data_IF_387238291640
#
_entry.id   IF_387238291640
#
_cell.length_a   1.000
_cell.length_b   1.000
_cell.length_c   1.000
_cell.angle_alpha   90.00
_cell.angle_beta   90.00
_cell.angle_gamma   90.00
#
_symmetry.space_group_name_H-M   'P 1'
#
loop_
_entity.id
_entity.type
_entity.pdbx_description
1 polymer ?
#
# COMPACT_ATOMS: atom_id res chain seq x y z
N UNK A 1 9.94 16.53 -1.52
CA UNK A 1 9.02 16.70 -2.71
C UNK A 1 7.86 15.59 -1.99
N UNK A 2 6.70 16.24 -1.94
CA UNK A 2 5.56 15.49 -2.02
C UNK A 2 3.80 15.88 -2.39
N UNK A 3 3.12 14.75 -2.77
CA UNK A 3 2.17 14.75 -3.89
C UNK A 3 0.55 14.92 -2.71
N UNK A 4 0.82 16.50 -2.26
CA UNK A 4 -0.46 16.98 -1.67
C UNK A 4 -1.48 16.47 -2.32
N UNK A 5 -1.95 16.73 -3.48
CA UNK A 5 -3.33 16.69 -4.18
C UNK A 5 -3.79 15.26 -4.03
N UNK A 6 -2.67 13.99 -4.51
CA UNK A 6 -2.69 12.57 -4.34
C UNK A 6 -3.74 12.63 -3.24
N UNK A 7 -2.54 12.68 -2.33
CA UNK A 7 -3.12 12.62 -0.49
C UNK A 7 -4.30 13.02 -0.70
N UNK A 8 -4.67 13.85 -0.67
CA UNK A 8 -6.30 14.07 -0.54
C UNK A 8 -7.35 13.58 -0.97
N UNK A 9 -7.21 12.97 -2.47
CA UNK A 9 -8.44 12.38 -3.28
C UNK A 9 -8.32 10.87 -2.74
N UNK A 10 -7.39 10.29 -2.37
CA UNK A 10 -7.28 9.00 -2.18
C UNK A 10 -7.22 8.42 -0.64
N UNK A 11 -7.03 9.72 0.19
CA UNK A 11 -7.45 9.72 1.55
C UNK A 11 -9.20 9.72 1.54
N UNK A 12 -9.68 10.83 0.96
CA UNK A 12 -11.14 10.57 0.74
C UNK A 12 -12.11 9.48 0.34
N UNK A 13 -11.21 8.71 -0.95
CA UNK A 13 -11.45 7.58 -1.07
C UNK A 13 -11.59 6.42 0.30
N UNK A 14 -10.21 6.22 0.72
CA UNK A 14 -9.67 5.73 2.13
C UNK A 14 -10.88 4.79 2.84
N UNK A 15 -11.86 6.68 3.26
CA UNK A 15 -12.18 6.65 4.44
C UNK A 15 -13.30 5.36 4.22
N UNK A 16 -14.30 5.76 3.40
CA UNK A 16 -15.30 4.42 3.01
C UNK A 16 -14.81 3.21 2.57
N UNK A 17 -13.37 3.00 1.98
CA UNK A 17 -12.66 1.99 1.95
C UNK A 17 -12.52 0.99 3.27
N UNK A 18 -12.11 1.72 4.10
CA UNK A 18 -11.22 0.97 5.71
C UNK A 18 -12.46 0.55 6.40
N UNK A 19 -13.76 1.38 6.18
CA UNK A 19 -15.32 0.74 7.00
C UNK A 19 -15.53 -0.30 6.26
N UNK A 20 -15.47 -0.17 5.04
CA UNK A 20 -16.37 -1.85 4.02
C UNK A 20 -15.05 -2.53 4.61
N UNK A 21 -13.32 -2.70 4.42
CA UNK A 21 -12.94 -3.76 4.42
C UNK A 21 -13.27 -4.47 5.63
N UNK A 22 -13.04 -3.66 6.86
CA UNK A 22 -13.21 -3.80 8.43
C UNK A 22 -14.68 -4.32 9.20
N UNK A 23 -15.99 -3.64 8.28
CA UNK A 23 -16.94 -3.80 8.90
C UNK A 23 -17.59 -4.93 8.30
N UNK A 24 -17.60 -5.03 6.55
CA UNK A 24 -18.05 -6.09 5.99
C UNK A 24 -16.94 -7.13 5.33
N UNK A 25 -16.11 -7.19 4.82
CA UNK A 25 -14.95 -8.04 4.57
C UNK A 25 -14.21 -8.47 5.48
N UNK A 26 -13.79 -8.04 6.67
CA UNK A 26 -12.99 -8.64 7.42
C UNK A 26 -13.63 -10.24 8.53
N UNK A 27 -14.55 -10.01 8.95
CA UNK A 27 -15.69 -11.07 9.35
C UNK A 27 -15.47 -12.21 8.48
N UNK A 28 -15.86 -12.36 6.89
CA UNK A 28 -15.91 -13.03 6.35
C UNK A 28 -14.77 -14.07 6.06
N UNK A 29 -13.54 -13.18 5.81
CA UNK A 29 -12.54 -14.03 5.16
C UNK A 29 -11.23 -14.62 6.27
N UNK A 30 -10.70 -15.93 6.71
CA UNK A 30 -9.78 -16.19 7.02
C UNK A 30 -8.58 -15.24 7.41
N UNK A 31 -7.91 -14.70 8.37
CA UNK A 31 -6.72 -14.20 8.79
C UNK A 31 -5.48 -14.58 7.67
N UNK A 32 -5.61 -15.48 7.84
CA UNK A 32 -4.41 -16.49 6.92
C UNK A 32 -4.35 -16.17 5.19
N UNK A 33 -5.52 -16.13 4.98
CA UNK A 33 -6.12 -15.89 3.62
C UNK A 33 -5.65 -14.63 3.20
N UNK A 34 -6.12 -13.77 4.02
CA UNK A 34 -5.94 -11.80 3.84
C UNK A 34 -4.58 -11.67 4.06
N UNK A 35 -3.96 -12.40 4.71
CA UNK A 35 -2.81 -12.17 5.14
C UNK A 35 -1.61 -12.13 3.97
N UNK A 36 -2.03 -14.16 3.07
CA UNK A 36 -1.22 -13.94 2.34
C UNK A 36 -1.38 -13.79 1.04
N UNK A 37 -2.72 -13.02 0.25
CA UNK A 37 -3.40 -12.36 -0.92
C UNK A 37 -2.68 -10.98 -0.60
N UNK A 38 -2.59 -10.39 0.66
CA UNK A 38 -1.67 -9.19 0.47
C UNK A 38 -0.43 -9.29 0.38
N UNK A 39 0.47 -10.37 0.86
CA UNK A 39 1.67 -10.49 0.72
C UNK A 39 2.11 -11.15 -0.79
N UNK A 40 0.72 -11.69 -1.66
CA UNK A 40 1.25 -11.95 -2.81
C UNK A 40 0.70 -10.31 -3.82
N UNK A 41 0.04 -9.85 -3.13
CA UNK A 41 -0.16 -8.33 -3.69
C UNK A 41 0.90 -7.60 -3.69
N UNK A 42 1.73 -7.81 -2.46
CA UNK A 42 3.16 -6.57 -2.66
C UNK A 42 4.27 -7.04 -3.32
N UNK A 43 4.24 -8.81 -3.63
CA UNK A 43 5.43 -9.44 -4.43
C UNK A 43 4.94 -9.44 -5.84
N UNK A 44 3.47 -8.92 -6.12
CA UNK A 44 3.47 -9.06 -7.35
C UNK A 44 3.84 -7.75 -8.23
N UNK A 45 3.90 -6.66 -6.92
CA UNK A 45 4.15 -5.19 -7.55
C UNK A 45 5.50 -5.16 -7.47
N UNK A 46 6.56 -5.91 -6.66
CA UNK A 46 8.20 -6.02 -7.11
C UNK A 46 8.79 -6.38 -8.16
N UNK A 47 7.36 -7.60 -8.64
CA UNK A 47 8.17 -8.13 -9.54
C UNK A 47 7.96 -7.12 -11.05
N UNK A 48 7.19 -6.32 -10.85
CA UNK A 48 6.84 -5.27 -11.57
C UNK A 48 7.82 -4.35 -12.06
N UNK A 49 8.23 -3.64 -10.19
CA UNK A 49 9.02 -2.79 -9.89
C UNK A 49 10.35 -2.74 -10.29
N UNK A 50 10.75 -4.60 -10.32
CA UNK A 50 12.01 -4.94 -11.22
C UNK A 50 12.44 -5.26 -12.29
N UNK A 51 11.24 -5.37 -12.75
CA UNK A 51 11.22 -5.15 -14.64
C UNK A 51 11.32 -3.13 -15.10
N UNK A 52 10.58 -2.65 -14.12
CA UNK A 52 10.41 -1.40 -14.39
C UNK A 52 11.73 -0.50 -14.21
N UNK A 53 12.96 -0.59 -13.49
CA UNK A 53 14.09 -0.63 -13.16
C UNK A 53 15.24 -1.27 -14.32
N UNK A 54 14.83 -1.92 -14.36
CA UNK A 54 15.64 -2.24 -15.40
C UNK A 54 15.83 -2.08 -16.73
N UNK A 55 14.18 -1.63 -17.24
CA UNK A 55 14.11 -0.78 -18.25
C UNK A 55 14.62 0.49 -18.84
N UNK A 56 15.33 1.38 -17.61
CA UNK A 56 15.95 2.82 -17.25
C UNK A 56 15.08 3.67 -17.76
N UNK A 57 13.73 3.99 -17.02
CA UNK A 57 12.88 4.95 -18.13
C UNK A 57 13.01 6.14 -17.32
N UNK A 58 12.64 7.16 -17.77
CA UNK A 58 12.46 8.73 -17.11
C UNK A 58 11.20 8.75 -16.05
N UNK A 59 11.38 9.17 -14.61
CA UNK A 59 10.69 9.55 -13.25
C UNK A 59 10.35 10.55 -13.37
N UNK A 60 9.06 10.84 -13.62
CA UNK A 60 8.68 12.30 -13.14
C UNK A 60 8.85 12.58 -11.91
N UNK A 61 9.03 13.78 -11.59
CA UNK A 61 8.68 13.96 -9.36
C UNK A 61 7.03 15.09 -9.37
N UNK A 62 6.40 15.29 -10.56
CA UNK A 62 5.24 15.71 -10.50
C UNK A 62 4.00 15.23 -11.00
N UNK A 63 2.91 14.96 -10.68
CA UNK A 63 2.22 14.67 -11.63
C UNK A 63 1.56 15.83 -12.68
N UNK A 64 1.93 16.17 -14.09
CA UNK A 64 1.80 16.91 -14.70
C UNK A 64 0.03 17.56 -15.30
N UNK A 65 -0.83 16.48 -15.56
CA UNK A 65 -1.73 16.60 -16.12
C UNK A 65 -2.83 16.20 -14.55
N UNK A 66 -3.36 17.52 -13.96
CA UNK A 66 -4.49 16.77 -13.32
C UNK A 66 -5.66 17.21 -13.47
N UNK A 67 -6.49 16.46 -14.38
CA UNK A 67 -7.87 16.21 -14.79
C UNK A 67 -8.95 15.65 -13.97
N UNK A 68 -10.12 15.39 -14.03
CA UNK A 68 -11.30 14.75 -13.26
C UNK A 68 -10.91 13.38 -13.51
N UNK A 69 -10.54 12.83 -14.72
CA UNK A 69 -9.84 10.64 -14.95
C UNK A 69 -9.27 10.76 -13.61
N UNK A 70 -7.52 11.60 -13.52
CA UNK A 70 -7.05 11.48 -12.46
C UNK A 70 -7.65 11.07 -11.21
N UNK A 71 -8.26 12.63 -10.57
CA UNK A 71 -9.58 12.73 -8.89
C UNK A 71 -9.99 11.51 -8.96
N UNK A 72 -10.86 10.99 -10.34
CA UNK A 72 -11.70 9.75 -10.28
C UNK A 72 -10.69 8.44 -9.89
N UNK A 73 -9.47 8.70 -10.63
CA UNK A 73 -8.46 7.26 -10.28
C UNK A 73 -8.06 7.30 -8.79
N UNK A 74 -7.74 8.62 -8.09
CA UNK A 74 -6.88 8.54 -6.80
C UNK A 74 -8.34 8.04 -6.11
N UNK A 75 -9.56 8.42 -6.16
CA UNK A 75 -10.52 8.18 -5.33
C UNK A 75 -10.73 6.45 -5.19
N UNK A 76 -11.10 5.78 -6.30
CA UNK A 76 -11.40 4.51 -6.69
C UNK A 76 -10.01 3.70 -6.12
N UNK A 77 -8.58 4.33 -6.18
CA UNK A 77 -7.18 3.76 -5.87
C UNK A 77 -7.30 3.93 -4.13
N UNK A 78 -7.84 4.89 -3.37
CA UNK A 78 -8.48 4.86 -2.15
C UNK A 78 -9.27 4.13 -1.56
N UNK A 79 -10.64 3.93 -2.14
CA UNK A 79 -11.10 2.75 -2.16
C UNK A 79 -11.16 1.45 -1.42
N UNK A 80 -10.34 1.31 -2.64
CA UNK A 80 -10.11 -0.97 -3.13
C UNK A 80 -8.94 -0.45 -1.84
N UNK A 81 -8.01 0.53 -1.67
CA UNK A 81 -6.29 0.63 -1.18
C UNK A 81 -6.93 0.81 0.46
N UNK A 82 -8.30 1.47 0.71
CA UNK A 82 -8.76 1.51 2.08
C UNK A 82 -9.51 0.19 2.20
N UNK A 83 -10.27 -0.86 1.48
CA UNK A 83 -10.94 -2.19 1.73
C UNK A 83 -9.39 -2.98 2.12
N UNK A 84 -8.30 -2.61 1.47
CA UNK A 84 -7.50 -3.84 1.66
C UNK A 84 -6.85 -3.27 2.99
N UNK A 85 -6.92 -1.93 3.56
CA UNK A 85 -6.16 -1.79 4.60
C UNK A 85 -7.08 -2.19 5.86
N UNK A 86 -9.00 -2.30 5.62
CA UNK A 86 -9.33 -2.93 6.97
C UNK A 86 -9.20 -4.12 7.02
N UNK A 87 -8.89 -4.61 6.14
CA UNK A 87 -8.62 -6.37 6.22
C UNK A 87 -7.11 -6.35 6.92
N UNK A 88 -6.05 -6.19 6.56
CA UNK A 88 -4.41 -6.35 6.99
C UNK A 88 -3.88 -5.61 7.91
N UNK A 89 -4.56 -3.83 8.02
CA UNK A 89 -4.58 -2.85 9.07
C UNK A 89 -3.40 -1.89 7.90
N UNK A 90 -2.83 -2.39 6.88
CA UNK A 90 -2.19 -1.40 6.09
C UNK A 90 -2.25 -2.29 4.95
N UNK A 91 -2.15 -0.97 3.65
CA UNK A 91 -2.32 -1.21 2.02
C UNK A 91 -2.78 -0.32 1.51
N UNK A 92 -3.11 0.30 1.69
CA UNK A 92 -3.93 1.74 1.09
C UNK A 92 -2.63 2.35 0.45
N UNK A 93 -1.44 2.58 1.20
CA UNK A 93 -0.28 3.70 1.21
C UNK A 93 0.35 2.78 0.04
N UNK A 94 0.13 0.62 -0.09
CA UNK A 94 1.28 0.09 -0.74
C UNK A 94 0.78 0.14 -2.45
N UNK A 95 -0.75 0.48 -2.46
CA UNK A 95 -1.65 -0.07 -3.32
C UNK A 95 -1.34 2.02 -4.04
N UNK A 96 -1.53 2.82 -3.14
CA UNK A 96 -0.78 4.17 -3.97
C UNK A 96 0.13 4.45 -4.14
N UNK A 97 1.16 3.75 -3.56
CA UNK A 97 2.29 3.49 -4.18
C UNK A 97 2.64 2.99 -5.20
N UNK A 98 1.96 1.80 -5.54
CA UNK A 98 2.09 1.24 -6.61
C UNK A 98 1.36 2.14 -7.86
N UNK A 99 0.70 2.88 -7.95
CA UNK A 99 -0.04 3.32 -8.61
C UNK A 99 0.64 4.60 -9.04
N UNK A 100 1.09 5.80 -7.92
CA UNK A 100 2.09 6.15 -8.23
C UNK A 100 3.44 5.82 -8.85
N UNK A 101 4.23 4.80 -9.01
CA UNK A 101 4.82 4.15 -9.33
C UNK A 101 4.88 3.49 -10.71
N UNK A 102 3.71 2.99 -10.74
CA UNK A 102 4.01 2.39 -12.40
C UNK A 102 2.68 3.04 -13.47
N UNK A 103 1.52 3.94 -12.54
CA UNK A 103 0.73 4.12 -13.75
C UNK A 103 1.20 5.50 -13.89
N UNK A 104 1.60 6.60 -12.51
CA UNK A 104 1.86 7.79 -12.82
C UNK A 104 2.89 8.39 -13.17
N UNK A 105 4.09 7.24 -12.99
CA UNK A 105 5.61 7.19 -13.35
C UNK A 105 6.29 8.06 -12.59
N UNK A 106 5.48 7.96 -11.12
CA UNK A 106 6.37 9.14 -10.33
C UNK A 106 8.05 8.47 -9.82
N UNK A 107 8.91 9.30 -9.86
CA UNK A 107 9.70 8.70 -8.66
C UNK A 107 9.62 8.43 -7.19
N UNK A 108 10.20 7.30 -7.45
CA UNK A 108 9.92 7.05 -5.80
C UNK A 108 10.58 7.46 -4.78
N UNK A 109 11.34 8.41 -4.85
CA UNK A 109 11.72 9.44 -3.77
C UNK A 109 10.56 10.42 -3.23
N UNK A 110 9.59 10.40 -4.40
CA UNK A 110 8.19 11.12 -4.19
C UNK A 110 7.07 10.69 -3.30
N UNK A 111 7.35 9.47 -3.71
CA UNK A 111 6.23 8.54 -3.74
C UNK A 111 6.18 7.74 -2.36
N UNK A 112 7.39 7.47 -1.93
CA UNK A 112 8.01 7.22 -0.48
C UNK A 112 7.29 7.89 0.66
N UNK A 113 7.81 9.49 0.42
CA UNK A 113 7.49 10.12 2.00
C UNK A 113 5.90 10.44 1.73
N UNK A 114 5.25 10.38 0.40
CA UNK A 114 3.74 10.62 -0.19
C UNK A 114 2.75 8.86 0.71
N UNK A 115 3.35 7.98 0.33
CA UNK A 115 2.66 6.39 0.75
C UNK A 115 2.79 6.81 2.58
N UNK A 116 3.76 7.39 2.75
CA UNK A 116 4.39 7.43 4.40
C UNK A 116 2.80 8.55 5.09
N UNK A 117 2.60 9.05 4.80
CA UNK A 117 1.57 10.52 5.21
C UNK A 117 0.21 9.51 4.68
N UNK A 118 0.14 8.79 3.81
CA UNK A 118 -1.30 8.40 3.37
C UNK A 118 -1.76 7.21 4.18
N UNK A 119 -0.18 6.75 4.93
CA UNK A 119 -0.42 5.33 6.13
C UNK A 119 -0.78 6.37 7.53
N UNK A 120 -0.45 7.13 7.48
CA UNK A 120 -0.53 8.28 8.81
C UNK A 120 -2.19 8.09 9.11
N UNK A 121 -2.61 8.72 7.94
CA UNK A 121 -4.01 9.49 8.06
C UNK A 121 -5.00 8.24 8.25
N UNK A 122 -4.00 6.94 7.54
CA UNK A 122 -5.15 5.53 7.56
C UNK A 122 -5.01 4.84 8.79
N UNK A 123 -4.30 5.31 9.46
CA UNK A 123 -3.63 4.51 10.87
C UNK A 123 -4.79 5.39 11.69
N UNK A 124 -5.40 6.85 11.78
CA UNK A 124 -5.79 8.10 12.45
C UNK A 124 -7.43 7.34 12.18
N UNK A 125 -7.58 7.16 11.01
CA UNK A 125 -8.82 7.07 10.30
C UNK A 125 -9.61 5.47 11.00
N UNK A 126 -8.73 4.46 10.79
CA UNK A 126 -8.59 2.97 11.39
C UNK A 126 -8.83 2.99 12.91
N UNK A 127 -8.55 3.92 13.40
CA UNK A 127 -8.37 4.05 14.87
C UNK A 127 -9.39 4.64 15.07
N UNK A 128 -10.27 5.81 14.53
CA UNK A 128 -11.55 6.29 14.84
C UNK A 128 -12.37 5.55 14.37
N UNK A 129 -12.71 4.86 13.86
CA UNK A 129 -13.36 3.35 13.35
C UNK A 129 -13.68 2.39 14.39
N UNK A 130 -13.00 1.88 14.29
CA UNK A 130 -12.46 0.82 15.62
C UNK A 130 -13.05 1.22 16.67
N UNK A 131 -12.50 2.39 17.47
CA UNK A 131 -12.80 3.22 18.82
C UNK A 131 -14.70 3.64 18.73
N UNK A 132 -14.57 4.24 17.84
CA UNK A 132 -15.79 4.48 18.13
C UNK A 132 -17.28 4.49 17.48
N UNK A 133 -16.88 3.66 16.45
CA UNK A 133 -17.74 3.02 15.10
C UNK A 133 -17.84 1.27 16.07
N UNK A 134 -16.71 0.59 15.98
CA UNK A 134 -17.11 -0.74 16.43
C UNK A 134 -16.84 -0.95 17.91
N UNK A 135 -16.15 -0.36 18.59
CA UNK A 135 -15.95 -1.04 19.85
C UNK A 135 -15.78 -2.00 20.21
N UNK A 136 -14.27 -2.03 19.47
CA UNK A 136 -13.64 -3.62 19.38
C UNK A 136 -12.00 -2.88 20.31
N UNK A 137 -11.89 -1.50 20.71
CA UNK A 137 -10.90 -1.41 21.34
C UNK A 137 -10.78 -2.06 22.88
N UNK A 138 -10.20 -3.30 22.72
CA UNK A 138 -9.89 -4.25 24.48
C UNK A 138 -8.44 -3.31 24.68
N UNK A 139 -8.61 -3.45 26.10
CA UNK A 139 -7.33 -3.15 26.61
C UNK A 139 -5.69 -3.41 26.19
N UNK A 140 -5.86 -5.11 25.83
CA UNK A 140 -4.39 -5.46 24.96
C UNK A 140 -3.83 -4.73 24.47
N UNK A 141 -5.62 -4.29 23.33
CA UNK A 141 -4.85 -3.85 21.64
C UNK A 141 -4.21 -2.01 21.69
N UNK A 142 -5.32 -1.62 22.76
CA UNK A 142 -4.70 -0.24 23.01
C UNK A 142 -3.25 -0.07 23.67
N UNK A 143 -2.56 -1.13 24.69
CA UNK A 143 -1.95 -1.19 24.96
C UNK A 143 -0.85 -1.40 23.67
N UNK A 144 -1.17 -2.47 23.16
CA UNK A 144 0.14 -2.50 21.59
C UNK A 144 -0.10 -1.18 20.56
N UNK A 145 -1.45 -0.60 21.03
CA UNK A 145 -1.48 0.25 19.67
C UNK A 145 -0.38 1.74 20.41
N UNK A 146 -0.42 1.98 21.98
CA UNK A 146 0.15 2.91 22.62
C UNK A 146 1.84 2.76 22.63
N UNK A 147 2.02 1.73 22.63
CA UNK A 147 3.44 1.09 22.44
C UNK A 147 4.12 1.11 21.17
N UNK A 148 3.48 1.12 19.79
CA UNK A 148 3.80 1.64 18.50
C UNK A 148 4.40 3.07 18.51
N UNK A 149 2.96 3.97 18.82
CA UNK A 149 3.03 5.01 18.16
C UNK A 149 4.56 5.91 18.72
N UNK A 150 5.28 5.74 19.89
CA UNK A 150 6.84 6.27 19.72
C UNK A 150 7.53 5.67 18.75
N UNK A 151 7.50 4.42 18.69
CA UNK A 151 8.14 3.80 17.72
C UNK A 151 8.11 4.61 16.23
N UNK A 152 6.65 5.02 15.84
CA UNK A 152 5.89 5.25 14.02
C UNK A 152 6.71 6.43 14.60
N UNK A 153 6.20 7.35 15.00
CA UNK A 153 6.30 8.87 15.42
C UNK A 153 7.78 9.19 15.10
N UNK A 154 8.88 8.57 15.20
CA UNK A 154 10.22 8.76 15.41
C UNK A 154 10.87 7.69 13.93
N UNK A 155 10.58 7.09 13.72
CA UNK A 155 10.66 5.88 12.90
C UNK A 155 10.28 6.26 11.47
N UNK A 156 9.02 6.50 11.00
CA UNK A 156 8.54 6.91 9.64
C UNK A 156 9.37 8.27 8.98
N UNK A 157 9.34 9.18 10.17
CA UNK A 157 10.14 10.22 9.58
C UNK A 157 11.44 10.20 9.17
N UNK A 158 12.46 9.64 10.21
CA UNK A 158 13.58 9.11 9.79
C UNK A 158 14.26 8.28 8.63
N UNK A 159 12.80 7.09 8.54
CA UNK A 159 12.91 6.12 7.31
C UNK A 159 12.70 7.57 5.88
N UNK A 160 11.85 8.13 6.23
CA UNK A 160 11.49 9.21 4.82
C UNK A 160 12.54 9.78 4.72
N UNK A 161 13.59 10.78 5.69
CA UNK A 161 14.32 11.61 5.64
C UNK A 161 15.43 10.80 5.15
N UNK A 162 15.77 9.07 5.62
CA UNK A 162 16.67 8.74 5.09
C UNK A 162 16.78 8.19 3.49
N UNK A 163 15.48 7.80 3.29
CA UNK A 163 15.45 7.43 1.70
C UNK A 163 15.50 8.61 0.89
N UNK A 164 15.07 10.16 1.34
CA UNK A 164 15.83 10.92 0.55
C UNK A 164 16.68 11.18 0.17
N UNK A 165 17.70 11.28 0.91
CA UNK A 165 19.25 11.49 0.91
C UNK A 165 19.69 9.62 0.04
N UNK A 166 19.00 9.05 -0.04
CA UNK A 166 19.84 7.78 -1.25
C UNK A 166 19.71 7.91 -2.17
N UNK A 167 20.55 6.87 -3.25
CA UNK A 167 19.92 7.20 -4.03
C UNK A 167 18.93 6.51 -4.79
N UNK A 168 18.02 6.63 -5.81
CA UNK A 168 16.70 5.99 -6.15
C UNK A 168 16.83 4.31 -6.23
N UNK A 169 18.32 3.70 -6.95
CA UNK A 169 18.18 2.45 -6.78
C UNK A 169 18.54 1.39 -5.68
N UNK A 170 19.27 2.54 -4.75
CA UNK A 170 19.37 1.81 -3.13
C UNK A 170 17.62 1.95 -2.70
N UNK A 171 16.91 2.83 -2.69
CA UNK A 171 15.68 2.87 -2.16
C UNK A 171 14.70 1.66 -3.23
N UNK A 172 14.78 1.56 -4.32
CA UNK A 172 14.14 0.33 -4.81
C UNK A 172 14.96 -1.19 -3.93
N UNK A 173 16.21 -1.36 -3.92
CA UNK A 173 16.60 -2.21 -3.78
C UNK A 173 16.16 -2.78 -2.49
N UNK A 174 15.91 -1.43 -0.82
CA UNK A 174 15.79 -1.40 0.15
C UNK A 174 13.83 -2.29 -0.28
N UNK A 175 13.50 -1.27 -0.80
CA UNK A 175 11.91 -1.98 -0.93
C UNK A 175 11.90 -3.51 -1.23
N UNK A 176 12.71 -3.60 -2.49
CA UNK A 176 12.32 -5.20 -2.79
C UNK A 176 12.89 -6.20 -2.02
N UNK A 177 13.75 -5.97 -1.33
CA UNK A 177 14.64 -6.34 0.16
C UNK A 177 13.47 -6.97 1.04
N UNK A 178 12.45 -5.86 1.51
CA UNK A 178 11.87 -5.62 2.76
C UNK A 178 10.53 -6.84 2.01
N UNK A 179 10.09 -6.44 1.13
CA UNK A 179 8.75 -7.41 0.30
C UNK A 179 9.48 -8.47 0.03
N UNK A 180 10.80 -9.06 0.16
CA UNK A 180 11.22 -10.87 -0.32
C UNK A 180 10.99 -10.88 1.19
N UNK A 181 11.80 -10.11 2.00
CA UNK A 181 11.48 -10.87 3.92
C UNK A 181 10.35 -10.86 4.11
N UNK A 182 9.02 -10.08 3.46
CA UNK A 182 7.65 -10.24 3.59
C UNK A 182 7.42 -11.86 3.07
N UNK A 183 7.67 -11.90 2.32
CA UNK A 183 7.21 -13.29 0.98
C UNK A 183 7.59 -14.22 2.23
N UNK A 184 9.15 -14.32 2.24
CA UNK A 184 9.78 -15.58 2.88
C UNK A 184 9.02 -15.51 4.31
N UNK A 185 8.99 -14.72 5.11
CA UNK A 185 8.23 -14.65 6.36
C UNK A 185 7.11 -15.69 6.22
N UNK A 186 6.02 -14.58 4.93
CA UNK A 186 4.89 -15.39 5.30
C UNK A 186 4.33 -16.53 4.84
N UNK A 187 5.60 -17.29 3.90
CA UNK A 187 5.37 -18.07 3.42
C UNK A 187 5.86 -19.34 4.59
N UNK A 188 6.59 -19.08 5.51
CA UNK A 188 7.45 -19.70 6.80
C UNK A 188 6.29 -20.00 7.78
N UNK A 189 5.84 -18.73 8.13
CA UNK A 189 4.78 -18.29 9.77
C UNK A 189 3.28 -18.91 8.49
N UNK A 190 3.38 -18.76 8.23
CA UNK A 190 1.30 -18.96 7.53
C UNK A 190 1.39 -20.80 7.24
N UNK A 191 -0.16 -21.31 8.06
CA UNK A 191 0.16 -22.58 7.05
C UNK A 191 -0.46 -22.83 6.03
N UNK A 192 -0.13 -23.24 5.32
CA UNK A 192 -0.23 -23.74 4.10
C UNK A 192 -1.73 -24.29 3.70
N UNK A 193 -2.60 -24.45 4.19
CA UNK A 193 -4.00 -24.88 3.98
C UNK A 193 -4.36 -24.57 2.29
N UNK A 194 -5.21 -25.35 1.79
CA UNK A 194 -5.19 -25.55 0.65
C UNK A 194 -6.42 -23.98 -0.13
N UNK A 195 -7.07 -23.51 0.46
CA UNK A 195 -7.18 -22.02 0.87
C UNK A 195 -6.53 -21.16 1.03
N UNK A 196 -5.56 -21.22 1.35
CA UNK A 196 -4.47 -20.09 1.24
C UNK A 196 -3.92 -20.20 0.40
N UNK A 197 -3.01 -21.56 -0.08
CA UNK A 197 -2.41 -21.74 -1.37
C UNK A 197 -3.02 -21.55 -2.74
N UNK A 198 -4.37 -21.76 -2.60
CA UNK A 198 -5.49 -21.32 -4.07
C UNK A 198 -5.68 -19.84 -3.88
N UNK A 199 -5.77 -19.05 -2.70
CA UNK A 199 -6.43 -17.74 -2.51
C UNK A 199 -4.63 -16.72 -2.94
N UNK A 200 -3.58 -17.59 -2.74
CA UNK A 200 -2.36 -16.85 -2.35
C UNK A 200 -2.02 -17.17 -4.26
N UNK A 201 -2.28 -17.99 -5.22
CA UNK A 201 -2.04 -17.66 -6.20
C UNK A 201 -3.21 -16.42 -6.95
N UNK A 202 -4.55 -17.14 -6.87
CA UNK A 202 -5.29 -15.87 -7.30
C UNK A 202 -4.90 -14.77 -7.67
N UNK A 203 -4.50 -14.16 -6.16
CA UNK A 203 -4.08 -13.02 -5.52
C UNK A 203 -3.23 -12.68 -6.45
N UNK A 204 -1.66 -13.33 -6.21
CA UNK A 204 -0.55 -13.27 -7.65
C UNK A 204 -0.80 -13.28 -9.07
N UNK A 205 -1.68 -13.60 -9.69
CA UNK A 205 -2.51 -13.22 -11.25
C UNK A 205 -2.70 -12.51 -10.85
N UNK A 206 -3.70 -12.22 -10.16
CA UNK A 206 -4.60 -11.33 -10.30
C UNK A 206 -3.75 -9.92 -10.01
N UNK A 207 -3.08 -9.53 -9.40
CA UNK A 207 -2.22 -8.59 -9.01
C UNK A 207 -1.30 -8.28 -9.91
N UNK A 208 -0.88 -9.31 -10.25
CA UNK A 208 0.30 -9.35 -11.11
C UNK A 208 -0.50 -8.83 -12.56
N UNK A 209 -1.53 -9.20 -13.28
CA UNK A 209 -2.44 -8.96 -14.32
C UNK A 209 -2.69 -7.24 -14.23
N UNK A 210 -2.93 -6.77 -12.83
CA UNK A 210 -3.18 -5.77 -12.72
C UNK A 210 -2.28 -4.56 -13.16
N UNK A 211 -1.16 -5.27 -12.74
CA UNK A 211 0.33 -3.71 -12.36
C UNK A 211 0.81 -3.91 -13.66
N UNK A 212 0.67 -5.22 -14.31
CA UNK A 212 1.57 -5.11 -15.33
C UNK A 212 0.44 -4.22 -16.51
N UNK A 213 -1.05 -4.31 -16.64
CA UNK A 213 -1.80 -3.64 -17.57
C UNK A 213 -1.68 -2.28 -17.12
N UNK A 214 -0.98 -1.62 -15.71
CA UNK A 214 -0.73 -0.38 -15.38
C UNK A 214 0.20 -0.23 -16.07
N UNK A 215 1.73 -0.75 -15.82
CA UNK A 215 2.52 -0.71 -16.53
C UNK A 215 2.86 -0.45 -17.42
N UNK A 216 2.14 -0.97 -18.51
CA UNK A 216 1.33 -1.02 -20.35
C UNK A 216 0.72 0.37 -20.30
N UNK A 217 -0.08 1.14 -19.56
CA UNK A 217 -0.69 1.91 -20.02
C UNK A 217 0.06 3.57 -20.29
N UNK A 218 -1.00 4.17 -21.45
CA UNK A 218 -0.03 5.33 -21.97
C UNK A 218 0.14 6.84 -20.66
N UNK A 219 -0.29 6.30 -19.68
CA UNK A 219 -0.39 7.35 -18.86
C UNK A 219 1.08 7.76 -18.25
N UNK A 220 1.82 7.18 -18.21
CA UNK A 220 2.84 7.42 -17.89
C UNK A 220 4.21 7.89 -19.16
N UNK A 221 3.34 8.46 -20.73
CA UNK A 221 4.37 8.83 -21.56
C UNK A 221 3.85 9.73 -22.39
N UNK A 222 2.40 10.13 -22.05
CA UNK A 222 1.77 12.06 -21.27
C UNK A 222 2.59 12.73 -20.21
#
# INVERSE_FOLDING_TARGET
>A
PVEWKLIRWVSLGGIPGIFMGTAFLAPLLPPEVIKISFTMMVSSFALILIHLNLTKTERKFTIEHWGKREKILCLVVGVMGGMISGLVGSGMDVFAYSVMVLLFGLCEKVSTPTSVILMAINAVIGFLIHNFILGDFVTPVSNYWLAAVPVVVVGAPTGAILCSLMKRQMVVGILISLIGIELLTSLLLIPLTTSVVSAGFFALILFTSFYYLMYRTKLRRA
#
